data_IF_306651535788
#
_entry.id   IF_306651535788
#
_cell.length_a   1.000
_cell.length_b   1.000
_cell.length_c   1.000
_cell.angle_alpha   90.00
_cell.angle_beta   90.00
_cell.angle_gamma   90.00
#
_symmetry.space_group_name_H-M   'P 1'
#
loop_
_entity.id
_entity.type
_entity.pdbx_description
1 polymer ?
#
# COMPACT_ATOMS: atom_id res chain seq x y z
N UNK A 1 -46.38 -4.52 10.63
CA UNK A 1 -46.07 -5.65 9.44
C UNK A 1 -44.81 -5.37 9.16
N UNK A 2 -43.66 -5.89 9.20
CA UNK A 2 -42.28 -6.63 8.78
C UNK A 2 -42.27 -5.17 7.26
N UNK A 3 -41.29 -4.79 7.13
CA UNK A 3 -41.26 -4.04 5.55
C UNK A 3 -40.40 -5.07 4.74
N UNK A 4 -40.88 -5.33 3.58
CA UNK A 4 -40.40 -5.97 2.41
C UNK A 4 -38.62 -6.61 2.28
N UNK A 5 -38.34 -5.53 2.91
CA UNK A 5 -36.70 -5.18 3.17
C UNK A 5 -36.17 -5.95 4.75
N UNK A 6 -37.18 -5.56 5.68
CA UNK A 6 -36.94 -6.47 6.93
C UNK A 6 -37.08 -8.28 6.52
N UNK A 7 -38.07 -8.32 5.79
CA UNK A 7 -38.13 -9.77 5.56
C UNK A 7 -36.80 -10.66 4.92
N UNK A 8 -36.53 -9.51 3.66
CA UNK A 8 -35.08 -10.16 3.35
C UNK A 8 -34.34 -10.54 3.87
N UNK A 9 -34.15 -9.46 4.90
CA UNK A 9 -33.03 -9.74 6.12
C UNK A 9 -33.08 -10.62 7.05
N UNK A 10 -34.01 -11.26 7.20
CA UNK A 10 -34.55 -12.56 8.37
C UNK A 10 -34.35 -13.41 7.39
N UNK A 11 -34.28 -13.33 6.11
CA UNK A 11 -33.81 -14.62 5.13
C UNK A 11 -32.21 -14.75 5.07
N UNK A 12 -32.18 -13.87 5.05
CA UNK A 12 -30.49 -14.03 5.62
C UNK A 12 -29.84 -15.24 6.36
N UNK A 13 -30.54 -15.70 7.29
CA UNK A 13 -30.36 -16.33 8.42
C UNK A 13 -31.33 -17.31 8.48
N UNK A 14 -31.79 -18.19 7.34
CA UNK A 14 -32.69 -19.07 7.15
C UNK A 14 -32.25 -20.37 7.25
N UNK A 15 -32.45 -21.73 7.92
CA UNK A 15 -31.77 -22.91 7.77
C UNK A 15 -31.58 -23.11 6.56
N UNK A 16 -32.26 -22.88 5.36
CA UNK A 16 -32.51 -23.78 3.81
C UNK A 16 -31.21 -22.35 3.17
N UNK A 17 -30.32 -23.31 2.65
CA UNK A 17 -29.32 -22.80 2.17
C UNK A 17 -29.93 -21.89 0.58
N UNK A 18 -30.72 -22.96 -0.34
CA UNK A 18 -31.27 -21.96 -0.95
C UNK A 18 -32.17 -20.58 -1.05
N UNK A 19 -32.47 -20.71 0.42
CA UNK A 19 -33.12 -19.20 0.53
C UNK A 19 -32.55 -18.53 1.15
N UNK A 20 -31.30 -18.83 1.95
CA UNK A 20 -29.52 -17.71 1.87
C UNK A 20 -29.06 -17.01 0.54
N UNK A 21 -29.03 -17.92 0.13
CA UNK A 21 -28.55 -17.99 -1.45
C UNK A 21 -28.94 -16.80 -2.03
N UNK A 22 -30.73 -17.03 -2.26
CA UNK A 22 -31.25 -15.78 -3.13
C UNK A 22 -31.49 -14.78 -2.13
N UNK A 23 -31.51 -14.78 -0.96
CA UNK A 23 -31.98 -13.65 -0.15
C UNK A 23 -29.93 -12.64 -0.27
N UNK A 24 -29.30 -13.25 -0.03
CA UNK A 24 -28.20 -12.57 -0.42
C UNK A 24 -27.44 -12.37 -1.56
N UNK A 25 -28.06 -12.79 -2.60
CA UNK A 25 -28.20 -12.17 -4.09
C UNK A 25 -28.90 -11.14 -4.00
N UNK A 26 -29.67 -11.37 -3.42
CA UNK A 26 -30.77 -9.93 -3.56
C UNK A 26 -30.19 -8.04 -2.73
N UNK A 27 -29.62 -8.74 -1.79
CA UNK A 27 -28.97 -8.01 -0.93
C UNK A 27 -27.79 -7.20 -1.52
N UNK A 28 -27.03 -8.41 -2.29
CA UNK A 28 -25.86 -7.46 -3.24
C UNK A 28 -26.27 -6.86 -4.59
N UNK A 29 -26.99 -7.42 -4.86
CA UNK A 29 -28.01 -6.55 -6.10
C UNK A 29 -28.72 -5.32 -5.90
N UNK A 30 -28.88 -4.78 -4.57
CA UNK A 30 -28.82 -3.70 -3.89
C UNK A 30 -28.63 -2.88 -3.13
N UNK A 31 -27.08 -3.40 -3.17
CA UNK A 31 -25.62 -2.60 -2.79
C UNK A 31 -25.13 -1.84 -4.51
N UNK A 32 -25.71 -2.07 -5.41
CA UNK A 32 -25.10 -1.82 -7.01
C UNK A 32 -25.82 -0.21 -7.12
N UNK A 33 -26.88 0.04 -6.45
CA UNK A 33 -27.45 1.51 -6.38
C UNK A 33 -27.81 2.29 -4.70
N UNK A 34 -27.45 3.62 -5.53
CA UNK A 34 -27.36 4.43 -4.33
C UNK A 34 -29.17 4.41 -3.74
N UNK A 35 -30.04 4.12 -4.24
CA UNK A 35 -31.34 4.12 -3.68
C UNK A 35 -31.48 2.78 -2.64
N UNK A 36 -30.47 1.99 -3.40
CA UNK A 36 -30.28 0.25 -2.02
C UNK A 36 -29.60 0.45 -1.25
N UNK A 37 -28.44 1.32 -1.19
CA UNK A 37 -27.47 1.17 -0.13
C UNK A 37 -27.90 2.39 0.62
N UNK A 38 -28.67 3.25 0.31
CA UNK A 38 -29.56 4.16 1.47
C UNK A 38 -30.58 3.30 2.02
N UNK A 39 -31.49 2.49 1.41
CA UNK A 39 -32.34 1.54 2.40
C UNK A 39 -31.51 0.25 2.92
N UNK A 40 -30.47 -0.07 2.59
CA UNK A 40 -29.87 -0.81 3.49
C UNK A 40 -29.27 -0.28 4.71
N UNK A 41 -28.64 0.89 4.49
CA UNK A 41 -27.75 1.46 5.72
C UNK A 41 -29.02 1.71 7.03
N UNK A 42 -29.99 2.10 6.34
CA UNK A 42 -31.53 2.17 7.75
C UNK A 42 -30.97 0.73 8.38
N UNK A 43 -30.73 -0.11 8.21
CA UNK A 43 -30.84 -1.43 9.02
C UNK A 43 -29.20 -1.84 9.14
N UNK A 44 -28.39 -1.18 9.34
CA UNK A 44 -26.98 -1.66 9.69
C UNK A 44 -26.69 -2.16 10.62
N UNK A 45 -27.73 -2.36 11.77
CA UNK A 45 -27.84 -2.82 12.38
C UNK A 45 -27.83 -4.37 12.72
N UNK A 46 -28.27 -4.46 11.53
CA UNK A 46 -29.10 -5.78 11.69
C UNK A 46 -28.68 -6.72 10.05
N UNK A 47 -28.43 -5.80 9.35
CA UNK A 47 -27.91 -6.58 7.91
C UNK A 47 -25.99 -6.80 8.29
N UNK A 48 -25.32 -5.86 8.89
CA UNK A 48 -24.15 -6.06 8.59
C UNK A 48 -23.83 -7.56 9.29
N UNK A 49 -24.48 -7.11 10.44
CA UNK A 49 -23.97 -8.74 11.19
C UNK A 49 -24.56 -10.04 10.59
N UNK A 50 -26.03 -9.72 9.86
CA UNK A 50 -26.50 -11.30 9.28
C UNK A 50 -25.49 -11.70 8.07
N UNK A 51 -24.96 -10.25 7.30
CA UNK A 51 -23.57 -10.61 5.86
C UNK A 51 -22.43 -10.82 6.62
N UNK A 52 -21.55 -10.84 7.63
CA UNK A 52 -20.81 -11.25 8.46
C UNK A 52 -20.81 -12.80 9.05
N UNK A 53 -22.01 -13.23 9.02
CA UNK A 53 -21.77 -14.57 9.60
C UNK A 53 -21.95 -15.61 8.47
N UNK A 54 -22.57 -14.95 7.01
CA UNK A 54 -22.88 -15.87 6.10
C UNK A 54 -21.22 -15.96 4.96
N UNK A 55 -20.06 -14.62 5.98
CA UNK A 55 -18.55 -14.87 5.04
C UNK A 55 -18.13 -16.33 6.00
N UNK A 56 -18.82 -17.15 6.09
CA UNK A 56 -18.01 -18.63 6.78
C UNK A 56 -18.95 -19.87 6.02
N UNK A 57 -20.01 -19.15 5.54
CA UNK A 57 -20.98 -20.02 4.14
C UNK A 57 -19.77 -20.73 3.08
N UNK A 58 -20.39 -21.73 2.24
CA UNK A 58 -20.09 -22.24 1.14
C UNK A 58 -19.84 -21.03 0.49
N UNK A 59 -18.93 -20.77 -0.69
CA UNK A 59 -18.24 -20.25 -1.88
C UNK A 59 -19.72 -19.55 -2.00
N UNK A 60 -20.81 -20.07 -2.66
CA UNK A 60 -21.72 -19.58 -3.14
C UNK A 60 -22.55 -18.49 -2.70
N UNK A 61 -22.56 -18.77 -1.29
CA UNK A 61 -22.90 -17.68 0.28
C UNK A 61 -22.50 -16.55 0.16
N UNK A 62 -20.79 -17.13 0.82
CA UNK A 62 -20.06 -16.54 1.20
C UNK A 62 -19.42 -15.03 0.28
N UNK A 63 -19.56 -15.22 -0.47
CA UNK A 63 -18.82 -14.53 -2.12
C UNK A 63 -19.92 -13.48 -2.24
N UNK A 64 -21.35 -13.71 -2.42
CA UNK A 64 -22.04 -12.65 -2.79
C UNK A 64 -22.14 -11.60 -0.98
N UNK A 65 -22.54 -12.40 -0.24
CA UNK A 65 -21.83 -12.26 0.99
C UNK A 65 -21.00 -10.86 1.14
N UNK A 66 -19.71 -11.13 0.83
CA UNK A 66 -18.87 -10.46 0.64
C UNK A 66 -18.89 -9.06 0.02
N UNK A 67 -18.96 -9.67 -1.57
CA UNK A 67 -19.24 -8.13 -2.09
C UNK A 67 -20.10 -7.48 -1.53
N UNK A 68 -21.45 -7.59 -1.01
CA UNK A 68 -22.65 -7.06 -0.52
C UNK A 68 -21.56 -6.07 0.52
N UNK A 69 -20.54 -6.70 1.70
CA UNK A 69 -19.74 -5.93 2.06
C UNK A 69 -18.91 -4.57 1.42
N UNK A 70 -18.03 -5.71 0.56
CA UNK A 70 -17.38 -4.27 0.01
C UNK A 70 -18.00 -3.23 -0.51
N UNK A 71 -19.43 -3.35 -0.83
CA UNK A 71 -20.23 -2.23 -1.33
C UNK A 71 -20.77 -0.96 -0.27
N UNK A 72 -20.82 -1.85 0.30
CA UNK A 72 -21.44 -0.80 2.06
C UNK A 72 -20.07 -0.30 2.70
N UNK A 73 -19.19 -1.22 2.99
CA UNK A 73 -18.01 -0.31 2.96
C UNK A 73 -17.19 1.07 2.28
N UNK A 74 -17.78 1.47 1.23
CA UNK A 74 -17.44 2.61 0.46
C UNK A 74 -18.32 3.90 1.51
N UNK A 75 -19.43 3.34 1.88
CA UNK A 75 -19.66 4.21 2.82
C UNK A 75 -19.10 4.26 4.33
N UNK A 76 -18.57 5.68 4.45
CA UNK A 76 -17.74 5.48 5.79
C UNK A 76 -18.01 5.26 7.25
N UNK A 77 -19.33 5.77 7.20
CA UNK A 77 -20.36 5.19 8.39
C UNK A 77 -20.36 4.18 8.39
N UNK A 78 -21.09 3.35 7.68
CA UNK A 78 -20.96 1.35 7.43
C UNK A 78 -19.59 0.83 7.95
N UNK A 79 -18.51 1.17 6.81
CA UNK A 79 -17.21 0.92 7.08
C UNK A 79 -16.99 1.07 8.92
N UNK A 80 -17.23 2.34 9.43
CA UNK A 80 -17.20 2.25 11.04
C UNK A 80 -17.77 1.18 11.93
N UNK A 81 -19.21 0.75 11.81
CA UNK A 81 -19.99 0.07 12.28
C UNK A 81 -19.50 -1.56 11.44
N UNK A 82 -18.61 -1.55 10.66
CA UNK A 82 -18.37 -3.05 10.17
C UNK A 82 -16.69 -2.91 10.93
N UNK A 83 -16.38 -2.31 11.28
CA UNK A 83 -14.81 -1.99 12.10
C UNK A 83 -15.47 -2.16 13.92
N UNK A 84 -16.23 -1.93 14.06
CA UNK A 84 -16.90 -2.08 15.73
C UNK A 84 -17.58 -3.33 16.23
N UNK A 85 -17.88 -3.85 14.96
CA UNK A 85 -18.68 -5.56 15.62
C UNK A 85 -17.18 -6.46 15.03
N UNK A 86 -15.86 -6.04 14.86
CA UNK A 86 -14.71 -7.24 14.49
C UNK A 86 -14.48 -7.54 13.08
N UNK A 87 -15.28 -6.14 11.93
CA UNK A 87 -15.43 -6.79 11.19
C UNK A 87 -13.53 -7.52 10.63
N UNK A 88 -12.91 -6.24 10.88
CA UNK A 88 -11.18 -6.60 10.24
C UNK A 88 -10.83 -8.08 10.63
N UNK A 89 -11.10 -7.99 11.92
CA UNK A 89 -10.13 -9.61 12.93
C UNK A 89 -11.58 -10.87 11.79
N UNK A 90 -12.57 -10.62 11.91
CA UNK A 90 -13.24 -11.67 10.77
C UNK A 90 -12.83 -11.71 9.60
N UNK A 91 -12.42 -10.74 8.41
CA UNK A 91 -11.76 -10.81 7.66
C UNK A 91 -10.86 -12.12 7.21
N UNK A 92 -9.77 -10.87 8.21
CA UNK A 92 -8.63 -11.95 8.84
C UNK A 92 -8.18 -13.36 9.13
N UNK A 93 -9.55 -13.80 9.76
CA UNK A 93 -9.33 -15.04 10.37
C UNK A 93 -9.63 -15.85 9.14
N UNK A 94 -10.79 -15.57 8.26
CA UNK A 94 -11.31 -16.02 7.10
C UNK A 94 -9.88 -16.19 6.04
N UNK A 95 -9.60 -15.15 5.99
CA UNK A 95 -8.60 -14.88 4.93
C UNK A 95 -7.44 -16.19 4.99
N UNK A 96 -7.16 -16.68 5.97
CA UNK A 96 -6.25 -17.68 6.48
C UNK A 96 -6.78 -19.05 6.95
N UNK A 97 -8.26 -19.39 6.36
CA UNK A 97 -8.78 -20.52 6.75
C UNK A 97 -7.97 -21.58 5.77
N UNK A 98 -8.26 -23.05 6.20
CA UNK A 98 -7.63 -23.66 4.93
C UNK A 98 -9.16 -24.18 3.94
N UNK A 99 -8.65 -24.07 2.59
CA UNK A 99 -9.77 -24.36 1.85
C UNK A 99 -10.41 -22.97 0.80
N UNK A 100 -10.08 -21.87 1.84
CA UNK A 100 -11.35 -20.31 1.39
C UNK A 100 -10.68 -19.90 0.58
N UNK A 101 -12.36 -19.28 -0.31
CA UNK A 101 -11.98 -19.08 -2.01
C UNK A 101 -12.23 -17.97 -2.73
N UNK A 102 -12.91 -16.97 -1.21
CA UNK A 102 -12.69 -15.66 -1.82
C UNK A 102 -11.88 -14.43 -1.42
N UNK A 103 -10.67 -15.29 -1.32
CA UNK A 103 -9.25 -14.14 -0.99
C UNK A 103 -9.52 -13.02 -1.26
N UNK A 104 -9.66 -12.27 -2.61
CA UNK A 104 -9.75 -10.97 -3.39
C UNK A 104 -10.62 -10.39 -3.01
N UNK A 105 -11.78 -10.87 -2.54
CA UNK A 105 -13.18 -10.24 -1.70
C UNK A 105 -12.89 -9.43 -0.65
N UNK A 106 -12.32 -10.24 0.65
CA UNK A 106 -11.99 -9.86 1.67
C UNK A 106 -11.16 -8.96 1.52
N UNK A 107 -9.56 -9.23 0.75
CA UNK A 107 -8.73 -7.93 0.94
C UNK A 107 -9.45 -6.67 0.73
N UNK A 108 -9.81 -6.86 -0.66
CA UNK A 108 -11.36 -5.84 -0.88
C UNK A 108 -11.59 -4.88 0.60
N UNK A 109 -12.39 -5.99 0.99
CA UNK A 109 -13.14 -5.51 1.98
C UNK A 109 -11.81 -4.87 3.08
N UNK A 110 -10.67 -5.35 3.42
CA UNK A 110 -10.09 -4.74 4.09
C UNK A 110 -9.31 -3.18 3.78
N UNK A 111 -8.99 -3.43 2.37
CA UNK A 111 -8.44 -1.86 1.99
C UNK A 111 -9.81 -0.66 2.09
N UNK A 112 -11.10 -0.88 2.20
CA UNK A 112 -12.29 0.16 3.07
C UNK A 112 -11.90 -0.16 4.35
N UNK A 113 -11.98 -1.10 5.10
CA UNK A 113 -12.27 -0.74 6.50
C UNK A 113 -10.67 -0.38 6.82
N UNK A 114 -9.42 -0.57 6.46
CA UNK A 114 -8.17 0.58 6.76
C UNK A 114 -8.09 1.60 6.08
N UNK A 115 -9.32 2.65 5.62
CA UNK A 115 -9.07 4.11 5.45
C UNK A 115 -9.78 4.41 7.01
N UNK A 116 -10.19 3.73 7.61
CA UNK A 116 -10.49 4.33 8.94
C UNK A 116 -9.17 4.06 9.84
N UNK A 117 -9.29 4.95 11.23
CA UNK A 117 -8.26 5.19 11.81
C UNK A 117 -8.45 3.78 12.78
N UNK A 118 -9.82 3.70 13.25
CA UNK A 118 -9.85 2.28 14.08
C UNK A 118 -9.65 0.93 13.00
N UNK A 119 -9.66 1.02 12.26
CA UNK A 119 -10.05 0.15 11.37
C UNK A 119 -8.23 -0.47 11.22
N UNK A 120 -7.36 0.58 10.84
CA UNK A 120 -5.91 0.67 11.15
C UNK A 120 -5.28 0.14 11.91
N UNK A 121 -5.86 0.39 13.60
CA UNK A 121 -5.53 -0.02 14.95
C UNK A 121 -5.89 -1.57 14.95
N UNK A 122 -7.26 -1.89 14.72
CA UNK A 122 -7.74 -2.93 14.25
C UNK A 122 -6.74 -4.02 13.80
N UNK A 123 -6.24 -3.58 12.47
CA UNK A 123 -5.37 -4.40 11.74
C UNK A 123 -3.88 -4.71 12.14
N UNK A 124 -3.66 -3.68 12.86
CA UNK A 124 -2.01 -3.62 13.62
C UNK A 124 -2.12 -4.15 15.06
N UNK A 125 -3.59 -4.07 15.39
CA UNK A 125 -3.37 -5.27 16.87
C UNK A 125 -2.77 -4.41 18.09
N UNK A 126 -3.02 -2.93 17.83
CA UNK A 126 -1.98 -2.32 18.73
C UNK A 126 -2.96 -2.33 20.12
N UNK A 127 -2.15 -2.94 21.39
CA UNK A 127 -2.82 -2.94 22.71
C UNK A 127 -2.62 -4.40 22.74
N UNK A 128 -2.62 -5.49 21.99
CA UNK A 128 -2.28 -7.02 22.07
C UNK A 128 -0.93 -7.28 21.84
N UNK A 129 -0.53 -6.81 22.94
CA UNK A 129 1.15 -7.24 22.85
C UNK A 129 1.89 -8.65 22.41
N UNK A 130 0.97 -9.48 22.46
CA UNK A 130 1.17 -10.76 21.72
C UNK A 130 1.34 -11.15 20.34
N UNK A 131 -0.38 -10.08 20.09
CA UNK A 131 -0.32 -10.27 18.61
C UNK A 131 0.09 -8.70 17.95
N UNK A 132 0.06 -8.15 18.13
CA UNK A 132 0.78 -6.66 17.59
C UNK A 132 1.77 -6.98 16.35
N UNK A 133 0.68 -6.78 15.14
CA UNK A 133 1.26 -6.76 14.36
C UNK A 133 1.14 -8.00 13.40
N UNK A 134 0.75 -9.05 13.51
CA UNK A 134 1.07 -10.69 13.20
C UNK A 134 -0.20 -10.21 12.13
N UNK A 135 -1.38 -9.88 12.01
CA UNK A 135 -2.15 -9.45 10.62
C UNK A 135 -1.47 -8.98 9.66
N UNK A 136 -0.38 -7.79 9.73
CA UNK A 136 0.22 -7.09 8.72
C UNK A 136 1.86 -7.85 8.60
N UNK A 137 1.91 -8.80 9.27
CA UNK A 137 3.09 -9.63 8.59
C UNK A 137 2.82 -10.89 8.12
N UNK A 138 1.42 -11.65 7.93
CA UNK A 138 0.75 -12.35 7.00
C UNK A 138 0.19 -11.60 6.13
N UNK A 139 -0.23 -10.50 6.00
CA UNK A 139 -0.61 -9.72 4.93
C UNK A 139 0.95 -9.72 3.61
N UNK A 140 1.65 -9.26 4.46
CA UNK A 140 3.25 -8.71 3.62
C UNK A 140 3.82 -10.10 3.24
N UNK A 141 3.61 -11.15 3.84
CA UNK A 141 4.10 -12.47 3.53
C UNK A 141 3.15 -12.86 2.15
N UNK A 142 1.65 -12.88 2.41
CA UNK A 142 0.64 -13.28 1.50
C UNK A 142 0.90 -12.53 0.14
N UNK A 143 1.25 -10.91 0.11
CA UNK A 143 2.20 -10.20 -0.58
C UNK A 143 2.99 -10.28 -1.56
N UNK A 144 3.85 -10.54 -1.01
CA UNK A 144 5.38 -10.97 -1.60
C UNK A 144 5.58 -12.61 -2.33
N UNK A 145 4.50 -13.44 -1.98
CA UNK A 145 4.42 -14.52 -2.39
C UNK A 145 3.74 -15.40 -3.54
N UNK A 146 2.40 -14.56 -3.97
CA UNK A 146 1.59 -14.31 -4.75
C UNK A 146 2.27 -13.82 -6.54
N UNK A 147 1.53 -15.03 -7.07
CA UNK A 147 2.15 -14.70 -8.58
C UNK A 147 1.55 -14.02 -9.32
N UNK A 148 1.98 -12.97 -10.06
CA UNK A 148 1.78 -11.79 -10.90
C UNK A 148 1.39 -12.27 -11.95
N UNK A 149 1.53 -13.91 -12.26
CA UNK A 149 0.85 -14.42 -13.39
C UNK A 149 -0.44 -14.84 -13.20
N UNK A 150 -1.43 -14.16 -13.61
CA UNK A 150 -2.80 -13.77 -13.54
C UNK A 150 -3.50 -13.24 -12.67
N UNK A 151 -4.89 -13.88 -12.24
CA UNK A 151 -5.32 -12.72 -11.09
C UNK A 151 -4.86 -12.91 -10.09
N UNK A 152 -4.06 -12.17 -9.20
CA UNK A 152 -3.00 -12.09 -8.23
C UNK A 152 -4.53 -11.67 -7.19
N UNK A 153 -5.05 -12.05 -6.01
CA UNK A 153 -5.76 -11.62 -5.21
C UNK A 153 -4.95 -10.87 -4.03
N UNK A 154 -3.76 -10.73 -4.31
CA UNK A 154 -3.11 -10.12 -2.85
C UNK A 154 -2.74 -8.76 -3.52
N UNK A 155 -3.00 -8.04 -4.95
CA UNK A 155 -2.33 -7.24 -5.89
C UNK A 155 -2.86 -5.84 -4.25
N UNK A 156 -4.27 -5.67 -4.29
CA UNK A 156 -5.11 -4.50 -3.27
C UNK A 156 -4.09 -4.56 -2.00
N UNK A 157 -3.28 -5.37 -1.22
CA UNK A 157 -2.59 -5.59 0.25
C UNK A 157 -1.57 -4.43 -0.41
N UNK A 158 -0.78 -3.80 -1.73
CA UNK A 158 -0.41 -2.50 -1.51
C UNK A 158 -1.20 -1.35 -1.08
N UNK A 159 -2.62 -1.21 -1.23
CA UNK A 159 -3.41 -0.22 -0.85
C UNK A 159 -3.41 -0.48 1.04
N UNK A 160 -3.72 -1.40 1.12
CA UNK A 160 -3.70 -1.67 3.28
C UNK A 160 -2.46 -1.40 3.45
N UNK A 161 -1.13 -1.58 2.94
CA UNK A 161 -0.16 -1.32 3.55
C UNK A 161 0.37 0.70 3.46
N UNK A 162 -0.31 0.87 1.95
CA UNK A 162 -0.28 3.01 2.47
C UNK A 162 -1.13 2.95 3.39
N UNK A 163 -2.37 2.61 3.58
CA UNK A 163 -3.35 2.84 4.54
C UNK A 163 -2.61 3.06 5.84
N UNK A 164 -2.38 1.56 6.27
CA UNK A 164 -1.58 1.53 8.06
C UNK A 164 -0.02 2.48 7.93
N UNK A 165 0.16 2.98 6.82
CA UNK A 165 1.49 3.76 6.69
C UNK A 165 1.30 5.48 6.76
N UNK A 166 0.06 5.93 6.54
CA UNK A 166 -0.22 7.05 7.33
C UNK A 166 -0.21 7.27 8.69
N UNK A 167 -0.34 6.12 9.43
CA UNK A 167 0.05 6.63 10.76
C UNK A 167 1.17 5.98 11.27
N UNK A 168 1.85 6.97 12.23
CA UNK A 168 2.82 6.76 12.65
C UNK A 168 3.22 5.30 12.95
N UNK A 169 2.28 4.77 14.14
CA UNK A 169 2.63 3.22 14.48
C UNK A 169 2.31 2.36 13.33
N UNK A 170 1.93 2.54 12.38
CA UNK A 170 1.99 1.49 11.12
C UNK A 170 3.16 1.48 10.51
N UNK A 171 4.10 2.77 10.23
CA UNK A 171 5.23 3.17 9.86
C UNK A 171 6.41 3.04 10.82
N UNK A 172 6.33 2.56 12.22
CA UNK A 172 7.07 2.17 12.97
C UNK A 172 7.27 0.52 13.30
N UNK A 173 6.11 0.19 12.86
CA UNK A 173 5.91 -1.30 12.54
C UNK A 173 6.78 -1.77 11.58
N UNK A 174 6.71 -1.37 10.31
CA UNK A 174 7.03 -1.31 8.70
C UNK A 174 8.25 -0.91 8.72
N UNK A 175 9.06 -0.02 9.67
CA UNK A 175 10.39 0.24 9.96
C UNK A 175 10.86 -0.47 10.83
N UNK A 176 10.72 -1.22 11.59
CA UNK A 176 11.19 -2.18 12.73
C UNK A 176 12.10 -2.92 12.06
N UNK A 177 13.53 -2.80 11.96
CA UNK A 177 14.36 -3.93 11.34
C UNK A 177 14.67 -5.38 11.96
N UNK A 178 13.95 -5.68 13.08
CA UNK A 178 13.57 -6.90 13.74
C UNK A 178 12.05 -8.18 12.98
N UNK A 179 11.61 -6.93 12.25
CA UNK A 179 10.43 -7.67 11.44
C UNK A 179 10.62 -7.63 10.30
N UNK A 180 11.65 -6.50 9.57
CA UNK A 180 11.93 -6.80 8.38
C UNK A 180 10.96 -6.01 7.29
N UNK A 181 9.93 -6.31 7.62
CA UNK A 181 8.83 -5.76 6.63
C UNK A 181 9.30 -4.62 5.73
N UNK A 182 9.25 -4.20 6.00
CA UNK A 182 9.54 -2.69 4.51
C UNK A 182 10.53 -3.51 3.18
N UNK A 183 11.67 -3.87 4.18
CA UNK A 183 12.52 -4.88 3.29
C UNK A 183 12.38 -5.81 1.71
N UNK A 184 10.81 -6.40 2.81
CA UNK A 184 10.37 -7.40 1.90
C UNK A 184 9.15 -6.77 1.31
N UNK A 185 8.45 -5.70 1.23
CA UNK A 185 7.51 -4.77 0.54
C UNK A 185 8.53 -4.39 -0.63
N UNK A 186 9.56 -3.67 -0.02
CA UNK A 186 10.58 -3.13 -1.15
C UNK A 186 10.54 -3.43 -2.20
N UNK A 187 11.13 -5.07 -2.09
CA UNK A 187 11.47 -6.10 -3.42
C UNK A 187 10.36 -6.36 -4.49
N UNK A 188 9.46 -5.33 -4.40
CA UNK A 188 7.84 -5.71 -5.02
C UNK A 188 7.95 -4.33 -6.06
N UNK A 189 9.14 -3.78 -5.64
CA UNK A 189 9.27 -2.10 -6.25
C UNK A 189 9.02 -2.77 -8.16
N UNK A 190 9.54 -3.44 -8.77
CA UNK A 190 9.76 -3.78 -9.98
C UNK A 190 9.12 -4.74 -10.71
N UNK A 191 7.65 -5.38 -9.52
CA UNK A 191 6.49 -6.29 -9.87
C UNK A 191 5.78 -5.67 -10.98
N UNK A 192 5.01 -6.49 -12.14
CA UNK A 192 4.37 -5.92 -13.23
C UNK A 192 3.38 -5.49 -13.08
N UNK A 193 2.77 -5.33 -12.07
CA UNK A 193 1.05 -5.36 -11.81
C UNK A 193 1.34 -3.94 -11.02
N UNK A 194 0.84 -2.92 -11.81
CA UNK A 194 0.51 -1.18 -11.28
C UNK A 194 0.05 -1.10 -10.19
N UNK A 195 -0.99 -1.62 -9.61
CA UNK A 195 -1.49 -1.26 -8.16
C UNK A 195 -0.85 -1.98 -7.05
N UNK A 196 0.64 -3.24 -7.44
CA UNK A 196 1.44 -3.54 -6.66
C UNK A 196 2.68 -2.16 -6.49
N UNK A 197 3.35 -1.94 -7.65
CA UNK A 197 4.59 -0.52 -7.73
C UNK A 197 3.71 0.64 -6.88
N UNK A 198 2.43 1.35 -7.50
CA UNK A 198 1.64 2.24 -6.39
C UNK A 198 1.93 2.04 -5.12
N UNK A 199 1.25 0.73 -4.71
CA UNK A 199 0.78 0.50 -3.04
C UNK A 199 2.26 0.47 -2.76
N UNK A 200 3.70 -0.29 -3.28
CA UNK A 200 5.41 -0.19 -2.85
C UNK A 200 5.62 1.13 -2.69
N UNK A 201 5.31 1.89 -3.92
CA UNK A 201 5.98 3.72 -3.27
C UNK A 201 5.19 4.33 -2.92
N UNK A 202 4.16 4.41 -2.55
CA UNK A 202 3.10 5.06 -1.55
C UNK A 202 3.84 4.79 -0.21
N UNK A 203 3.92 3.43 0.34
CA UNK A 203 4.28 3.02 1.82
C UNK A 203 5.87 3.57 2.02
N UNK A 204 6.75 3.25 0.52
CA UNK A 204 7.71 3.88 1.10
C UNK A 204 7.72 5.63 1.29
N UNK A 205 7.19 5.78 0.54
CA UNK A 205 7.31 7.43 0.64
C UNK A 205 6.30 7.77 2.34
N UNK A 206 5.42 7.30 2.06
CA UNK A 206 4.66 7.04 3.60
C UNK A 206 6.53 7.31 4.93
N UNK A 207 6.39 6.50 4.69
CA UNK A 207 7.57 5.43 5.94
C UNK A 207 8.70 6.54 5.65
N UNK A 208 9.28 7.34 4.97
CA UNK A 208 10.00 8.15 4.73
C UNK A 208 9.54 9.48 5.74
N UNK A 209 8.52 9.59 6.01
CA UNK A 209 7.91 10.68 6.98
C UNK A 209 8.57 10.10 7.86
N UNK A 210 9.29 9.14 8.74
CA UNK A 210 9.54 9.02 9.91
C UNK A 210 11.90 9.23 9.50
N UNK A 211 12.23 10.01 8.76
CA UNK A 211 13.26 9.96 8.15
C UNK A 211 14.38 10.60 9.35
N UNK A 212 13.75 11.97 9.72
CA UNK A 212 14.38 12.22 10.99
C UNK A 212 14.85 11.20 12.12
N UNK A 213 13.98 10.22 12.43
CA UNK A 213 14.09 9.93 13.77
C UNK A 213 14.44 8.32 13.79
N UNK A 214 14.24 8.02 11.86
CA UNK A 214 14.64 6.13 11.97
C UNK A 214 15.10 6.16 10.52
N UNK A 215 16.25 7.39 10.17
CA UNK A 215 16.61 7.00 9.06
C UNK A 215 17.57 6.40 8.93
N UNK A 216 18.39 5.76 10.15
CA UNK A 216 19.21 4.57 10.31
C UNK A 216 18.05 3.22 9.91
N UNK A 217 16.94 3.01 9.94
CA UNK A 217 16.51 1.73 9.90
C UNK A 217 15.97 2.25 8.41
N UNK A 218 15.93 3.12 7.48
CA UNK A 218 15.63 3.35 6.32
C UNK A 218 17.48 2.98 5.50
N UNK A 219 18.40 3.17 6.29
CA UNK A 219 19.69 3.41 5.18
C UNK A 219 20.52 1.74 5.74
N UNK A 220 19.71 0.91 6.57
CA UNK A 220 19.84 -0.02 6.36
C UNK A 220 19.58 -1.28 5.46
N UNK A 221 18.53 -0.65 4.90
CA UNK A 221 17.68 -1.21 3.60
C UNK A 221 18.38 -0.61 2.38
N UNK A 222 19.11 -0.20 2.35
CA UNK A 222 19.82 1.23 1.09
C UNK A 222 19.60 0.17 -0.06
N UNK A 223 20.49 -1.02 -0.25
CA UNK A 223 20.65 -1.42 -1.51
C UNK A 223 19.25 -2.20 -2.26
N UNK A 224 18.17 -1.80 -1.20
CA UNK A 224 16.34 -1.70 -1.77
C UNK A 224 16.31 -0.98 -2.33
N UNK A 225 16.23 0.04 -1.35
CA UNK A 225 15.75 1.24 -1.39
C UNK A 225 16.26 2.38 -2.30
N UNK A 226 17.40 2.25 -2.76
CA UNK A 226 17.82 3.15 -3.91
C UNK A 226 17.38 2.56 -5.09
N UNK A 227 17.14 1.87 -5.56
CA UNK A 227 16.83 1.30 -6.46
C UNK A 227 15.49 1.40 -6.76
N UNK A 228 14.07 1.23 -5.76
CA UNK A 228 12.85 1.56 -5.76
C UNK A 228 12.71 2.99 -5.74
N UNK A 229 13.75 3.74 -5.32
CA UNK A 229 13.33 5.33 -5.58
C UNK A 229 13.92 5.82 -6.15
N UNK A 230 14.84 5.38 -7.09
CA UNK A 230 15.93 6.33 -8.04
C UNK A 230 15.64 5.48 -9.35
N UNK A 231 15.67 4.43 -9.54
CA UNK A 231 14.73 3.82 -11.29
C UNK A 231 13.79 4.45 -11.88
N UNK A 232 12.36 4.98 -11.36
CA UNK A 232 11.12 5.77 -11.40
C UNK A 232 11.78 6.63 -12.35
N UNK A 233 12.43 7.75 -11.47
CA UNK A 233 13.17 8.59 -11.69
C UNK A 233 14.34 8.92 -12.69
N UNK A 234 14.81 8.27 -13.06
CA UNK A 234 16.03 8.02 -14.04
C UNK A 234 15.91 8.50 -15.25
N UNK A 235 14.95 8.94 -16.12
CA UNK A 235 14.88 9.29 -17.29
C UNK A 235 15.11 8.10 -17.88
N UNK A 236 15.11 8.55 -19.35
CA UNK A 236 15.41 6.95 -20.27
C UNK A 236 16.61 7.13 -21.04
N UNK A 237 17.76 7.58 -20.79
CA UNK A 237 19.01 7.51 -21.08
C UNK A 237 20.32 6.42 -20.26
N UNK A 238 20.85 6.19 -21.42
CA UNK A 238 21.50 5.00 -20.96
C UNK A 238 22.76 5.91 -20.16
N UNK A 239 23.33 5.25 -19.38
CA UNK A 239 24.62 5.98 -18.05
C UNK A 239 25.72 5.41 -18.56
N UNK A 240 26.89 6.28 -18.31
CA UNK A 240 28.39 5.93 -18.64
C UNK A 240 28.74 5.21 -17.40
N UNK A 241 29.64 4.33 -17.79
CA UNK A 241 30.30 3.63 -16.39
C UNK A 241 31.07 4.44 -15.55
N UNK A 242 31.10 5.75 -15.61
CA UNK A 242 31.69 6.76 -15.05
C UNK A 242 30.53 6.92 -14.17
N UNK A 243 29.62 7.32 -14.68
CA UNK A 243 28.16 7.63 -13.53
C UNK A 243 27.74 6.35 -12.89
N UNK A 244 27.65 4.91 -13.59
CA UNK A 244 27.25 4.03 -12.56
C UNK A 244 28.53 3.11 -11.68
N UNK A 245 29.73 3.71 -11.81
CA UNK A 245 31.15 3.19 -10.94
C UNK A 245 30.18 2.94 -9.15
N UNK A 246 29.58 4.45 -8.92
CA UNK A 246 29.48 4.32 -7.25
C UNK A 246 28.14 4.01 -7.19
N UNK A 247 26.94 3.53 -8.07
CA UNK A 247 25.66 2.96 -7.96
C UNK A 247 25.57 1.51 -7.72
N UNK A 248 24.75 1.00 -6.77
CA UNK A 248 24.55 -0.08 -5.98
C UNK A 248 24.44 -0.97 -8.01
N UNK A 249 24.69 -2.33 -7.57
CA UNK A 249 24.44 -3.55 -8.15
C UNK A 249 22.82 -3.07 -9.37
N UNK A 250 21.86 -3.17 -8.52
CA UNK A 250 20.76 -3.33 -8.80
C UNK A 250 20.84 -1.90 -9.62
N UNK A 251 20.85 -1.04 -9.57
CA UNK A 251 20.65 0.21 -10.17
C UNK A 251 21.84 0.17 -11.25
N UNK A 252 23.01 0.08 -10.63
CA UNK A 252 23.94 0.03 -12.38
C UNK A 252 23.60 -1.06 -13.26
N UNK A 253 22.99 -1.80 -12.69
CA UNK A 253 22.71 -3.27 -13.77
C UNK A 253 21.65 -2.94 -15.17
N UNK A 254 20.47 -2.18 -14.41
CA UNK A 254 19.38 -1.24 -14.49
C UNK A 254 19.21 -0.21 -15.65
N UNK A 255 20.38 1.41 -15.34
CA UNK A 255 20.85 2.49 -15.48
C UNK A 255 21.89 1.84 -17.25
N UNK A 256 22.86 1.04 -17.06
CA UNK A 256 23.63 0.13 -18.31
C UNK A 256 23.17 -0.24 -18.90
N UNK A 257 21.62 -0.45 -19.49
CA UNK A 257 21.10 -0.83 -20.46
C UNK A 257 19.79 0.33 -20.92
N UNK A 258 19.13 0.58 -22.10
CA UNK A 258 18.34 0.74 -22.24
C UNK A 258 16.58 0.16 -22.04
N UNK A 259 15.99 0.93 -21.52
CA UNK A 259 14.73 1.23 -20.57
C UNK A 259 13.41 1.69 -20.90
N UNK A 260 12.64 0.87 -20.51
CA UNK A 260 11.15 1.27 -20.41
C UNK A 260 11.17 2.27 -19.83
N UNK A 261 10.66 3.64 -19.76
CA UNK A 261 10.46 4.80 -18.61
C UNK A 261 8.90 4.62 -17.50
N UNK A 262 9.43 4.60 -16.37
CA UNK A 262 8.04 4.62 -15.66
C UNK A 262 6.81 5.70 -16.09
N UNK A 263 6.03 5.15 -16.06
CA UNK A 263 4.97 5.93 -16.86
C UNK A 263 3.81 6.50 -16.26
N UNK A 264 3.44 5.98 -14.76
CA UNK A 264 3.04 6.53 -14.00
C UNK A 264 3.45 7.80 -13.17
N UNK A 265 2.93 8.81 -13.54
CA UNK A 265 3.48 10.51 -12.33
C UNK A 265 3.47 10.21 -11.37
N UNK A 266 2.20 9.45 -10.46
CA UNK A 266 2.18 9.65 -8.96
C UNK A 266 3.31 8.56 -8.09
N UNK A 267 3.82 7.16 -9.14
CA UNK A 267 4.78 6.73 -8.82
C UNK A 267 6.31 7.56 -8.75
N UNK A 268 6.17 8.27 -9.62
CA UNK A 268 7.96 9.31 -9.78
C UNK A 268 7.62 10.73 -8.80
N UNK A 269 6.64 10.73 -8.07
CA UNK A 269 6.42 11.90 -7.32
C UNK A 269 6.09 11.18 -6.00
N UNK A 270 6.12 10.00 -5.90
CA UNK A 270 5.70 9.51 -3.99
C UNK A 270 7.37 9.49 -3.89
N UNK A 271 8.47 8.50 -5.13
CA UNK A 271 9.44 8.75 -5.13
C UNK A 271 10.49 9.72 -4.57
N UNK A 272 10.18 11.34 -5.36
CA UNK A 272 10.79 12.26 -5.56
C UNK A 272 10.83 13.10 -4.13
N UNK A 273 9.15 12.33 -3.49
CA UNK A 273 9.17 13.24 -2.29
C UNK A 273 9.69 12.24 -1.23
N UNK A 274 9.82 11.13 -1.49
CA UNK A 274 11.01 10.32 -0.47
C UNK A 274 11.89 10.39 -0.57
N UNK A 275 12.67 10.46 -1.54
CA UNK A 275 14.30 11.04 -1.94
C UNK A 275 14.14 12.87 -0.80
N UNK A 276 13.13 13.42 -1.60
CA UNK A 276 13.15 14.96 -0.33
C UNK A 276 13.51 14.92 1.27
N UNK A 277 12.63 13.73 1.72
CA UNK A 277 12.25 13.62 2.91
C UNK A 277 13.55 12.99 3.82
N UNK A 278 14.39 11.85 2.91
CA UNK A 278 15.49 11.47 3.31
C UNK A 278 16.50 12.33 2.98
N UNK A 279 16.55 13.18 2.34
CA UNK A 279 17.53 14.15 1.92
C UNK A 279 17.82 15.61 2.73
N UNK A 280 16.66 15.62 3.61
CA UNK A 280 16.06 16.65 4.52
C UNK A 280 17.48 16.13 5.60
N UNK A 281 17.84 15.14 5.77
CA UNK A 281 18.82 15.22 6.60
C UNK A 281 20.03 14.95 6.09
N UNK A 282 21.22 15.33 7.23
CA UNK A 282 22.35 15.02 6.70
C UNK A 282 22.84 14.22 6.16
N UNK A 283 23.04 13.09 6.72
CA UNK A 283 23.23 11.71 7.02
C UNK A 283 22.44 10.71 5.51
N UNK A 284 21.56 11.59 5.30
CA UNK A 284 20.41 10.73 4.20
C UNK A 284 20.77 11.64 3.15
N UNK A 285 21.66 12.53 2.69
CA UNK A 285 22.36 13.36 2.05
C UNK A 285 23.41 12.52 1.27
N UNK A 286 23.90 12.41 2.17
CA UNK A 286 25.27 11.60 2.24
C UNK A 286 25.40 10.51 1.43
N UNK A 287 24.30 9.60 1.78
CA UNK A 287 23.60 8.39 1.23
C UNK A 287 23.71 8.58 -0.25
N UNK A 288 22.86 9.58 -0.38
CA UNK A 288 22.20 9.96 -1.69
C UNK A 288 23.22 10.12 -2.51
N UNK A 289 24.17 10.84 -2.17
CA UNK A 289 25.29 11.15 -3.12
C UNK A 289 26.21 10.46 -3.43
N UNK A 290 26.49 9.31 -2.16
CA UNK A 290 27.27 8.25 -2.31
C UNK A 290 26.97 7.32 -3.51
N UNK A 291 25.72 7.14 -3.72
CA UNK A 291 24.90 6.24 -4.81
C UNK A 291 24.76 7.57 -6.30
N UNK A 292 25.37 8.10 -6.60
CA UNK A 292 25.24 8.91 -7.62
C UNK A 292 24.00 9.70 -7.89
N UNK A 293 22.73 10.09 -6.80
CA UNK A 293 22.06 10.45 -7.14
C UNK A 293 21.38 11.85 -7.70
N UNK A 294 22.43 12.47 -7.45
CA UNK A 294 21.84 14.04 -7.86
C UNK A 294 22.09 14.01 -9.31
N UNK A 295 22.81 13.43 -9.69
CA UNK A 295 23.07 12.72 -11.26
C UNK A 295 21.56 12.57 -12.34
N UNK A 296 21.69 11.55 -11.11
CA UNK A 296 20.14 10.09 -11.76
C UNK A 296 18.86 11.75 -12.08
N UNK A 297 19.04 12.65 -11.06
CA UNK A 297 17.30 13.35 -10.62
C UNK A 297 17.70 14.31 -11.95
N UNK A 298 19.16 14.89 -12.13
CA UNK A 298 19.51 15.76 -13.84
C UNK A 298 18.93 14.90 -14.83
N UNK A 299 19.56 13.89 -15.02
CA UNK A 299 18.95 13.44 -16.26
C UNK A 299 17.57 12.68 -15.74
N UNK A 300 17.00 12.99 -14.78
CA UNK A 300 15.60 12.63 -15.26
C UNK A 300 14.57 13.74 -15.40
N UNK A 301 15.20 14.68 -15.11
CA UNK A 301 14.43 16.47 -14.87
C UNK A 301 14.62 16.85 -16.43
N UNK A 302 15.93 16.20 -17.23
CA UNK A 302 16.10 16.68 -18.30
C UNK A 302 15.07 16.00 -19.81
N UNK A 303 14.57 14.92 -19.08
CA UNK A 303 13.53 13.73 -19.86
C UNK A 303 11.91 14.10 -19.40
N UNK A 304 11.88 14.77 -18.19
CA UNK A 304 10.40 14.82 -18.11
C UNK A 304 9.55 15.63 -18.38
N UNK A 305 8.37 15.58 -18.98
CA UNK A 305 7.12 16.36 -18.99
C UNK A 305 6.09 17.06 -18.42
N UNK A 306 6.07 15.77 -17.07
CA UNK A 306 4.72 15.93 -16.73
C UNK A 306 5.16 17.39 -15.60
N UNK A 307 4.10 18.03 -15.43
CA UNK A 307 4.38 19.42 -14.54
C UNK A 307 4.32 19.14 -12.87
N UNK A 308 3.66 18.06 -12.80
CA UNK A 308 3.80 17.51 -11.31
C UNK A 308 5.06 16.97 -11.00
N UNK A 309 5.82 16.21 -11.86
CA UNK A 309 7.10 15.72 -11.17
C UNK A 309 7.69 16.19 -11.77
N UNK A 310 7.98 17.53 -12.60
CA UNK A 310 8.70 18.45 -12.47
C UNK A 310 9.00 18.89 -11.21
N UNK A 311 7.57 19.43 -10.80
CA UNK A 311 7.92 20.23 -9.80
C UNK A 311 7.96 19.83 -8.48
N UNK A 312 8.19 18.19 -8.73
CA UNK A 312 8.69 17.42 -7.70
C UNK A 312 10.27 17.47 -7.26
N UNK A 313 10.61 17.32 -8.70
CA UNK A 313 12.21 17.87 -9.46
C UNK A 313 12.53 18.64 -8.56
N UNK A 314 12.11 19.83 -8.93
CA UNK A 314 12.25 21.19 -8.32
C UNK A 314 12.99 21.78 -7.19
N UNK A 315 11.76 20.86 -6.56
CA UNK A 315 11.90 21.29 -4.74
C UNK A 315 12.76 19.97 -4.00
N UNK A 316 13.35 19.33 -5.07
CA UNK A 316 14.50 18.26 -4.36
C UNK A 316 15.89 18.93 -4.73
N UNK A 317 15.64 19.52 -6.11
CA UNK A 317 16.86 20.48 -6.36
C UNK A 317 17.07 21.96 -6.10
N UNK A 318 16.22 22.13 -5.29
CA UNK A 318 16.55 23.25 -4.61
C UNK A 318 16.95 23.24 -3.10
N UNK A 319 16.84 22.07 -2.90
CA UNK A 319 17.60 21.42 -1.77
C UNK A 319 18.65 20.89 -1.67
N UNK A 320 19.06 20.16 -2.84
CA UNK A 320 20.73 20.13 -3.12
C UNK A 320 21.43 21.12 -3.06
N UNK A 321 20.85 22.20 -3.86
CA UNK A 321 21.83 23.77 -3.96
C UNK A 321 22.14 24.39 -2.85
N UNK A 322 21.47 24.43 -2.01
CA UNK A 322 21.28 25.18 -0.98
C UNK A 322 22.66 24.55 0.29
N UNK A 323 22.11 22.93 0.02
CA UNK A 323 22.92 22.31 0.50
C UNK A 323 24.06 22.11 0.27
N UNK A 324 24.71 22.10 -0.64
CA UNK A 324 25.90 21.93 -1.46
C UNK A 324 27.05 23.12 -0.97
N UNK A 325 26.38 24.18 -0.18
CA UNK A 325 27.06 25.35 0.22
C UNK A 325 27.99 25.12 1.85
N UNK A 326 27.98 23.93 1.84
CA UNK A 326 29.27 23.53 2.96
C UNK A 326 29.44 22.26 2.82
N UNK A 327 30.03 21.76 1.57
CA UNK A 327 30.64 20.33 1.36
C UNK A 327 31.39 20.27 0.07
N UNK A 328 32.17 21.70 -0.15
CA UNK A 328 32.93 21.77 -1.24
C UNK A 328 34.35 21.53 0.23
N UNK A 329 35.07 20.37 -0.35
CA UNK A 329 36.47 20.30 0.18
C UNK A 329 37.24 20.98 -0.95
N UNK A 330 37.37 22.06 -0.72
CA UNK A 330 38.70 22.89 -1.49
C UNK A 330 39.82 22.07 -2.13
N UNK A 331 39.83 21.85 -3.37
CA UNK A 331 41.29 21.23 -3.48
C UNK A 331 41.99 22.52 -4.50
N UNK A 332 42.38 23.25 -3.42
CA UNK A 332 43.36 24.15 -3.55
C UNK A 332 44.62 23.17 -4.16
N UNK A 333 44.37 22.50 -5.65
CA UNK A 333 45.51 22.45 -6.06
C UNK A 333 47.29 23.61 -5.99
N UNK A 334 47.70 23.33 -4.89
CA UNK A 334 48.63 24.15 -5.02
C UNK A 334 50.23 23.67 -6.17
N UNK A 335 49.97 23.56 -6.93
CA UNK A 335 51.66 24.14 -7.61
C UNK A 335 51.53 24.68 -9.21
#
# INVERSE_FOLDING_TARGET
MATELEELIDFLSAPSPPVKKAAVDIVRGLTGSEDGLHSLSNYANTVLPSLSRLLSEDKEVSEPAAEALVNLSQNAELAAKMVEIGMVKIAMDLLYKPGFSITRVLVMLLVNLTQLDDGITSLLQIGDEKMQGLYVMKLVRSFCRSSEAGDDPFDHVGSILVNISKKEAGRKMLLDPKRGLLKQIIRQFDSSGPLRKKGVSGTIRNCCFEAENQLQNLLLISEFLWPALLLPVAGNKIYSEQDTSKMPLELRSALSIEREPVKDPEICVQALEAIYLITLQEAGRRAFWSVNGPRILQVGYEDEEDPKVLEAYEQIGSLLVHGSGTEEPSTTSSK
#
